data_IF_464288634701
#
_entry.id   IF_464288634701
#
_cell.length_a   1.000
_cell.length_b   1.000
_cell.length_c   1.000
_cell.angle_alpha   90.00
_cell.angle_beta   90.00
_cell.angle_gamma   90.00
#
_symmetry.space_group_name_H-M   'P 1'
#
loop_
_entity.id
_entity.type
_entity.pdbx_description
1 polymer ?
#
# COMPACT_ATOMS: atom_id res chain seq x y z
N UNK A 1 4.44 1.60 -10.13
CA UNK A 1 3.79 0.27 -10.85
C UNK A 1 3.24 0.42 -12.01
N UNK A 2 1.98 0.30 -11.91
CA UNK A 2 1.20 0.00 -12.99
C UNK A 2 1.67 0.72 -14.41
N UNK A 3 2.14 1.91 -14.52
CA UNK A 3 3.35 2.75 -15.37
C UNK A 3 4.73 1.82 -15.46
N UNK A 4 5.06 1.00 -15.31
CA UNK A 4 6.25 0.01 -15.32
C UNK A 4 5.75 -1.21 -15.74
N UNK A 5 5.01 -1.59 -16.07
CA UNK A 5 4.03 -3.48 -16.50
C UNK A 5 4.10 -3.86 -15.35
N UNK A 6 4.02 -3.33 -14.21
CA UNK A 6 4.22 -4.12 -12.90
C UNK A 6 2.81 -3.93 -12.30
N UNK A 7 1.53 -4.06 -12.55
CA UNK A 7 0.28 -3.53 -11.42
C UNK A 7 0.29 -3.91 -10.41
N UNK A 8 -0.30 -3.35 -9.29
CA UNK A 8 -0.27 -3.68 -7.80
C UNK A 8 -1.88 -4.80 -8.24
N UNK A 9 -1.72 -6.23 -6.87
CA UNK A 9 -2.63 -6.90 -7.44
C UNK A 9 -4.15 -6.28 -6.86
N UNK A 10 -5.39 -6.44 -7.82
CA UNK A 10 -6.71 -5.98 -6.86
C UNK A 10 -6.49 -4.66 -6.90
N UNK A 11 -5.78 -3.54 -7.58
CA UNK A 11 -6.09 -2.31 -7.92
C UNK A 11 -6.58 -1.93 -8.53
N UNK A 12 -7.91 -0.95 -8.72
CA UNK A 12 -9.04 -0.48 -9.41
C UNK A 12 -8.47 0.62 -10.01
N UNK A 13 -7.92 1.53 -9.71
CA UNK A 13 -7.67 2.28 -10.01
C UNK A 13 -7.00 2.81 -11.03
N UNK A 14 -5.59 1.76 -10.99
CA UNK A 14 -4.76 1.68 -12.13
C UNK A 14 -4.85 0.97 -13.23
N UNK A 15 -4.47 1.09 -14.38
CA UNK A 15 -3.61 2.65 -15.32
C UNK A 15 -5.31 2.92 -15.39
N UNK A 16 -6.35 2.44 -15.74
CA UNK A 16 -7.50 3.10 -15.91
C UNK A 16 -8.71 2.77 -14.46
N UNK A 17 -8.42 4.02 -13.97
CA UNK A 17 -9.90 3.75 -12.69
C UNK A 17 -11.25 3.70 -13.36
N UNK A 18 -11.82 2.59 -12.53
CA UNK A 18 -13.22 2.60 -12.01
C UNK A 18 -14.05 3.16 -12.26
N UNK A 19 -15.14 3.82 -12.87
CA UNK A 19 -15.80 4.93 -12.49
C UNK A 19 -16.69 5.13 -11.25
N UNK A 20 -16.83 3.56 -10.91
CA UNK A 20 -17.58 3.27 -9.81
C UNK A 20 -16.71 2.09 -9.40
N UNK A 21 -15.88 2.34 -8.47
CA UNK A 21 -14.75 0.90 -8.00
C UNK A 21 -16.15 0.62 -6.57
N UNK A 22 -16.64 -0.53 -6.85
CA UNK A 22 -17.64 -1.30 -5.61
C UNK A 22 -15.92 -1.08 -4.78
N UNK A 23 -16.09 -1.10 -3.62
CA UNK A 23 -15.07 -1.80 -2.31
C UNK A 23 -15.57 -3.18 -2.42
N UNK A 24 -14.57 -3.84 -3.07
CA UNK A 24 -14.65 -5.60 -3.37
C UNK A 24 -13.85 -5.97 -1.90
N UNK A 25 -14.36 -6.39 -0.90
CA UNK A 25 -13.62 -6.63 0.04
C UNK A 25 -13.30 -8.22 -0.15
N UNK A 26 -13.63 -9.00 -0.69
CA UNK A 26 -13.51 -10.08 -1.19
C UNK A 26 -12.01 -10.45 -1.94
N UNK A 27 -11.63 -9.15 -2.49
CA UNK A 27 -10.53 -9.32 -2.94
C UNK A 27 -9.65 -7.74 -2.95
N UNK A 28 -9.22 -7.82 -1.42
CA UNK A 28 -8.78 -6.26 -1.32
C UNK A 28 -7.40 -6.26 -2.03
N UNK A 29 -7.15 -5.11 -2.08
CA UNK A 29 -5.87 -3.95 -2.66
C UNK A 29 -4.77 -4.86 -2.19
N UNK A 30 -3.49 -5.62 -2.53
CA UNK A 30 -2.39 -6.11 -2.23
C UNK A 30 -1.43 -5.42 -2.35
N UNK A 31 -1.65 -4.21 -1.17
CA UNK A 31 -0.90 -3.08 -0.76
C UNK A 31 -0.39 -2.83 0.44
N UNK A 32 1.03 -3.52 1.09
CA UNK A 32 1.26 -3.54 2.94
C UNK A 32 2.26 -2.24 2.79
N UNK A 33 2.27 -1.43 3.65
CA UNK A 33 3.23 -0.39 4.32
C UNK A 33 3.88 -1.20 5.32
N UNK A 34 4.94 -2.11 4.92
CA UNK A 34 5.70 -2.78 5.72
C UNK A 34 6.48 -2.24 6.84
N UNK A 35 7.18 -1.10 6.59
CA UNK A 35 8.14 -0.29 7.24
C UNK A 35 7.73 1.45 6.99
N UNK A 36 8.07 2.24 8.07
CA UNK A 36 8.13 3.36 7.88
C UNK A 36 9.01 3.64 8.70
N UNK A 37 10.02 4.74 8.32
CA UNK A 37 11.31 5.32 9.37
C UNK A 37 11.58 7.04 8.77
N UNK A 38 11.33 7.65 9.70
CA UNK A 38 11.24 9.00 10.16
C UNK A 38 12.35 9.88 11.18
N UNK A 39 12.54 11.00 11.16
CA UNK A 39 12.71 11.87 11.87
C UNK A 39 12.27 11.81 12.98
N UNK A 40 11.77 11.55 14.35
CA UNK A 40 10.88 12.33 15.17
C UNK A 40 10.69 14.25 15.26
N UNK A 41 10.08 14.97 15.09
CA UNK A 41 10.06 16.13 15.14
C UNK A 41 10.04 16.65 16.14
N UNK A 42 10.01 15.64 17.43
CA UNK A 42 10.07 16.27 19.32
C UNK A 42 11.47 16.00 19.74
N UNK A 43 11.86 14.56 19.36
CA UNK A 43 13.23 14.15 19.75
C UNK A 43 14.06 14.28 19.22
N UNK A 44 14.12 14.74 17.67
CA UNK A 44 15.27 14.94 16.72
C UNK A 44 16.02 13.20 16.20
N UNK A 45 15.12 11.97 17.10
CA UNK A 45 16.26 10.63 16.83
C UNK A 45 14.98 9.94 15.98
N UNK A 46 16.16 9.10 14.95
CA UNK A 46 15.22 8.40 13.98
C UNK A 46 14.81 7.25 14.65
N UNK A 47 13.36 7.58 14.25
CA UNK A 47 12.21 6.28 14.47
C UNK A 47 12.03 5.37 13.42
N UNK A 48 12.14 4.30 13.93
CA UNK A 48 11.63 3.10 12.92
C UNK A 48 10.26 2.20 13.52
N UNK A 49 9.31 1.98 12.91
CA UNK A 49 8.42 0.79 12.65
C UNK A 49 7.77 0.23 11.63
N UNK A 50 7.56 -1.30 12.22
CA UNK A 50 7.49 -2.42 10.61
C UNK A 50 5.70 -3.16 11.18
N UNK A 51 5.47 -2.99 10.11
CA UNK A 51 4.26 -3.85 10.21
C UNK A 51 3.93 -5.25 10.42
N UNK A 52 3.09 -5.89 11.41
CA UNK A 52 3.31 -7.30 11.77
C UNK A 52 2.46 -7.86 10.93
N UNK A 53 0.97 -7.18 9.70
CA UNK A 53 0.59 -7.69 8.56
C UNK A 53 1.55 -8.43 7.74
N UNK A 54 1.52 -9.38 7.17
CA UNK A 54 1.68 -10.48 5.59
C UNK A 54 0.84 -9.98 4.77
N UNK A 55 1.14 -9.92 3.39
CA UNK A 55 0.30 -9.63 2.57
C UNK A 55 0.15 -11.49 1.75
N UNK A 56 -1.15 -11.82 2.12
CA UNK A 56 -1.46 -13.51 1.68
C UNK A 56 -1.64 -13.26 -0.21
N UNK A 57 -0.91 -14.32 -0.77
CA UNK A 57 -1.14 -14.36 -2.18
C UNK A 57 -2.24 -15.18 -2.88
#
# INVERSE_FOLDING_TARGET
MAALGAAICNDPFYPDALKDPVDDYRHPLKLLAKSLRFTDPLSGEPRQFESLLTLEW
#
